data_IF_586421472819
#
_entry.id   IF_586421472819
#
_cell.length_a   1.000
_cell.length_b   1.000
_cell.length_c   1.000
_cell.angle_alpha   90.00
_cell.angle_beta   90.00
_cell.angle_gamma   90.00
#
_symmetry.space_group_name_H-M   'P 1'
#
loop_
_entity.id
_entity.type
_entity.pdbx_description
1 polymer ?
#
# COMPACT_ATOMS: atom_id res chain seq x y z
N UNK A 1 -8.36 -15.84 -2.27
CA UNK A 1 -8.11 -14.66 -1.97
C UNK A 1 -9.25 -14.62 -1.44
N UNK A 2 -9.65 -13.85 -0.13
CA UNK A 2 -11.10 -13.26 0.02
C UNK A 2 -10.68 -11.92 -0.31
N UNK A 3 -11.39 -11.47 -1.00
CA UNK A 3 -11.30 -9.79 -1.58
C UNK A 3 -12.13 -9.27 -0.36
N UNK A 4 -11.22 -7.99 0.27
CA UNK A 4 -11.44 -7.03 1.23
C UNK A 4 -12.52 -6.43 0.74
N UNK A 5 -14.06 -6.42 1.47
CA UNK A 5 -15.00 -5.35 1.12
C UNK A 5 -14.38 -4.21 0.98
N UNK A 6 -15.11 -3.27 -0.22
CA UNK A 6 -15.04 -2.16 -0.86
C UNK A 6 -15.09 -1.08 0.67
N UNK A 7 -16.24 -0.95 1.45
CA UNK A 7 -15.39 -0.19 2.35
C UNK A 7 -14.40 -0.38 3.57
N UNK A 8 -13.85 -1.46 3.47
CA UNK A 8 -12.14 -1.49 4.43
C UNK A 8 -11.21 -1.78 3.52
N UNK A 9 -11.61 -1.23 2.20
CA UNK A 9 -10.58 -0.73 1.37
C UNK A 9 -10.35 1.00 1.51
N UNK A 10 -11.59 1.09 1.12
CA UNK A 10 -11.79 3.04 1.71
C UNK A 10 -11.31 2.86 2.95
N UNK A 11 -11.97 2.39 3.50
CA UNK A 11 -10.77 2.92 5.40
C UNK A 11 -9.43 2.78 5.20
N UNK A 12 -9.37 1.89 4.44
CA UNK A 12 -7.40 1.60 4.93
C UNK A 12 -7.06 2.66 4.03
N UNK A 13 -7.17 3.10 3.13
CA UNK A 13 -7.09 4.16 1.86
C UNK A 13 -6.76 5.28 2.51
N UNK A 14 -8.06 6.23 3.35
CA UNK A 14 -8.14 7.35 4.11
C UNK A 14 -7.19 6.76 5.23
N UNK A 15 -7.38 5.90 5.90
CA UNK A 15 -5.70 6.21 7.18
C UNK A 15 -4.44 6.11 6.66
N UNK A 16 -4.26 5.41 5.25
CA UNK A 16 -3.02 5.89 4.76
C UNK A 16 -2.68 7.11 4.65
N UNK A 17 -3.79 8.07 4.09
CA UNK A 17 -3.85 9.28 3.59
C UNK A 17 -3.36 10.49 4.90
N UNK A 18 -4.23 9.91 6.18
CA UNK A 18 -3.95 10.92 7.21
C UNK A 18 -2.90 10.67 7.83
N UNK A 19 -1.93 9.07 7.40
CA UNK A 19 -0.83 8.99 8.22
C UNK A 19 0.55 9.36 7.51
N UNK A 20 -0.24 9.48 5.49
CA UNK A 20 1.22 10.51 4.79
C UNK A 20 0.81 11.87 5.35
N UNK A 21 -0.14 12.91 5.61
CA UNK A 21 -0.26 14.00 6.12
C UNK A 21 0.38 14.38 7.27
N UNK A 22 0.08 13.25 8.35
CA UNK A 22 0.84 13.04 9.77
C UNK A 22 2.39 13.70 9.76
N UNK A 23 3.39 12.59 8.62
CA UNK A 23 4.85 12.31 8.49
C UNK A 23 5.17 13.15 7.81
N UNK A 24 4.78 14.06 7.00
CA UNK A 24 5.00 15.20 5.94
C UNK A 24 5.33 14.57 4.77
N UNK A 25 5.92 15.53 3.58
CA UNK A 25 5.72 15.13 2.28
C UNK A 25 7.44 14.14 1.64
N UNK A 26 7.88 14.98 2.38
CA UNK A 26 9.61 14.59 3.22
C UNK A 26 9.83 12.99 3.09
N UNK A 27 8.88 12.26 4.09
CA UNK A 27 8.68 11.47 4.52
C UNK A 27 7.87 9.86 4.21
N UNK A 28 7.01 10.51 2.59
CA UNK A 28 6.16 9.52 2.49
C UNK A 28 7.11 7.92 1.64
N UNK A 29 8.09 8.67 1.07
CA UNK A 29 8.69 7.69 0.30
C UNK A 29 9.17 6.55 1.80
N UNK A 30 9.47 7.21 2.14
CA UNK A 30 10.24 6.20 3.27
C UNK A 30 9.30 5.53 4.11
N UNK A 31 7.68 5.83 4.73
CA UNK A 31 7.20 5.25 5.39
C UNK A 31 6.84 4.02 3.96
N UNK A 32 6.00 4.45 2.93
CA UNK A 32 5.21 3.44 1.87
C UNK A 32 6.51 2.75 1.64
N UNK A 33 7.82 2.91 1.87
CA UNK A 33 8.75 1.12 1.42
C UNK A 33 8.98 0.35 3.01
N UNK A 34 8.99 1.32 4.33
CA UNK A 34 8.50 0.80 5.44
C UNK A 34 7.31 -0.16 5.49
N UNK A 35 6.06 0.35 5.20
CA UNK A 35 5.05 -0.31 4.48
C UNK A 35 4.88 -1.58 4.27
N UNK A 36 5.69 -1.59 2.95
CA UNK A 36 5.57 -2.21 2.34
C UNK A 36 6.12 -3.91 2.63
N UNK A 37 7.73 -3.50 3.71
CA UNK A 37 8.03 -4.42 4.15
C UNK A 37 7.68 -4.92 5.18
N UNK A 38 6.77 -3.95 5.85
CA UNK A 38 5.78 -4.79 7.04
C UNK A 38 4.63 -5.96 6.44
N UNK A 39 3.98 -5.49 5.54
CA UNK A 39 2.99 -6.03 4.58
C UNK A 39 3.44 -7.28 4.01
N UNK A 40 4.69 -7.39 3.42
CA UNK A 40 5.74 -8.32 3.10
C UNK A 40 5.72 -9.40 4.13
N UNK A 41 6.45 -9.26 5.08
CA UNK A 41 6.46 -10.04 6.00
C UNK A 41 5.31 -10.65 6.67
N UNK A 42 4.08 -9.78 6.57
CA UNK A 42 2.96 -10.45 7.14
C UNK A 42 2.18 -11.42 5.78
N UNK A 43 2.32 -11.58 4.99
CA UNK A 43 2.13 -12.23 3.37
C UNK A 43 2.93 -12.99 3.73
N UNK A 44 4.07 -13.39 3.64
CA UNK A 44 5.09 -14.43 3.83
C UNK A 44 5.70 -14.86 2.17
N UNK A 45 4.74 -14.26 1.40
CA UNK A 45 4.46 -14.98 -0.18
C UNK A 45 5.70 -13.50 -0.99
N UNK A 46 6.70 -13.66 -1.01
CA UNK A 46 7.43 -12.72 -1.96
C UNK A 46 6.84 -12.03 -3.54
N UNK A 47 6.20 -12.99 -4.21
CA UNK A 47 5.44 -13.49 -5.07
C UNK A 47 4.81 -12.12 -5.38
N UNK A 48 3.45 -12.55 -4.27
CA UNK A 48 2.51 -12.07 -4.11
C UNK A 48 2.50 -10.01 -3.47
N UNK A 49 3.69 -10.01 -3.28
CA UNK A 49 4.22 -8.51 -2.88
C UNK A 49 4.67 -7.93 -4.36
N UNK A 50 5.50 -8.54 -5.21
CA UNK A 50 6.14 -7.90 -6.58
C UNK A 50 4.50 -7.97 -7.82
N UNK A 51 3.54 -9.13 -7.37
CA UNK A 51 2.53 -8.65 -8.34
C UNK A 51 1.71 -7.32 -7.94
N UNK A 52 1.37 -7.07 -6.36
CA UNK A 52 0.85 -5.81 -6.14
C UNK A 52 1.69 -5.02 -6.44
N UNK A 53 2.89 -4.50 -6.31
CA UNK A 53 3.71 -3.91 -6.59
C UNK A 53 3.69 -3.22 -8.04
N UNK A 54 3.54 -4.47 -8.96
CA UNK A 54 3.47 -4.05 -10.33
C UNK A 54 1.86 -3.52 -10.73
N UNK A 55 1.01 -3.96 -9.98
CA UNK A 55 -0.46 -3.88 -10.48
C UNK A 55 -0.65 -2.35 -9.60
N UNK A 56 -0.12 -1.79 -8.56
CA UNK A 56 0.07 -0.74 -8.34
C UNK A 56 0.61 0.59 -9.14
N UNK A 57 1.72 0.03 -9.81
CA UNK A 57 2.27 0.73 -10.55
C UNK A 57 1.57 1.18 -12.02
N UNK A 58 0.99 -0.10 -12.41
CA UNK A 58 -0.27 -0.02 -13.52
C UNK A 58 -0.97 1.01 -13.79
N UNK A 59 -1.58 0.67 -12.68
CA UNK A 59 -2.92 1.49 -12.27
C UNK A 59 -2.57 3.24 -12.41
N UNK A 60 -0.89 3.41 -11.58
CA UNK A 60 -0.71 4.60 -12.00
C UNK A 60 -0.10 5.55 -13.69
N UNK A 61 -0.09 4.73 -14.23
CA UNK A 61 0.39 4.96 -15.64
C UNK A 61 -1.06 4.57 -16.09
N UNK A 62 -2.28 4.36 -16.06
CA UNK A 62 -3.54 4.41 -16.99
C UNK A 62 -3.99 5.66 -16.50
N UNK A 63 -3.94 6.34 -15.93
CA UNK A 63 -4.45 7.95 -15.72
C UNK A 63 -3.59 8.82 -16.07
#
# INVERSE_FOLDING_TARGET
>A
MTDMAFEDLEKTYDRLAEVLDEVGEEKHALLLAKLVMILAHKIGDPEEVEQALLNAREGLLDG
#
